data_IF_928584500893
#
_entry.id   IF_928584500893
#
_cell.length_a   1.000
_cell.length_b   1.000
_cell.length_c   1.000
_cell.angle_alpha   90.00
_cell.angle_beta   90.00
_cell.angle_gamma   90.00
#
_symmetry.space_group_name_H-M   'P 1'
#
loop_
_entity.id
_entity.type
_entity.pdbx_description
1 polymer ?
#
# COMPACT_ATOMS: atom_id res chain seq x y z
N UNK A 1 9.64 -11.03 20.31
CA UNK A 1 9.50 -11.40 19.07
C UNK A 1 9.81 -10.44 17.84
N UNK A 2 10.40 -11.05 17.25
CA UNK A 2 11.37 -10.05 16.41
C UNK A 2 10.39 -9.64 15.48
N UNK A 3 10.13 -8.46 14.98
CA UNK A 3 9.12 -7.75 13.84
C UNK A 3 10.22 -7.99 12.92
N UNK A 4 9.79 -8.69 11.51
CA UNK A 4 10.51 -9.05 10.23
C UNK A 4 10.25 -7.74 9.78
N UNK A 5 11.31 -6.67 9.76
CA UNK A 5 11.31 -5.05 9.06
C UNK A 5 11.35 -5.42 7.81
N UNK A 6 10.28 -5.40 7.50
CA UNK A 6 9.44 -5.14 5.98
C UNK A 6 10.37 -4.31 5.31
N UNK A 7 11.66 -4.47 4.43
CA UNK A 7 12.30 -4.11 3.98
C UNK A 7 11.68 -3.48 3.04
N UNK A 8 11.18 -1.92 2.78
CA UNK A 8 10.53 -1.41 1.43
C UNK A 8 11.83 -1.21 0.54
N UNK A 9 11.51 -1.89 -0.52
CA UNK A 9 12.58 -2.02 -1.63
C UNK A 9 11.83 -0.29 -2.28
N UNK A 10 12.88 -0.05 -2.76
CA UNK A 10 12.93 1.37 -3.05
C UNK A 10 12.88 0.84 -5.24
N UNK A 11 12.18 1.62 -5.95
CA UNK A 11 10.90 2.21 -5.53
C UNK A 11 9.40 0.97 -5.23
N UNK A 12 9.04 2.13 -4.48
CA UNK A 12 7.50 1.23 -3.73
C UNK A 12 6.76 0.32 -5.32
N UNK A 13 6.70 1.67 -5.86
CA UNK A 13 5.65 1.00 -7.33
C UNK A 13 6.38 -0.26 -7.71
N UNK A 14 7.46 -0.43 -7.79
CA UNK A 14 7.92 -2.19 -8.12
C UNK A 14 7.79 -3.09 -6.98
N UNK A 15 7.20 -3.14 -6.22
CA UNK A 15 7.52 -3.86 -5.01
C UNK A 15 5.69 -4.56 -5.22
N UNK A 16 5.65 -5.10 -6.25
CA UNK A 16 4.37 -6.18 -6.91
C UNK A 16 3.81 -7.02 -5.84
N UNK A 17 4.79 -7.05 -4.86
CA UNK A 17 4.41 -8.36 -3.67
C UNK A 17 3.64 -7.33 -2.84
N UNK A 18 4.26 -6.65 -2.16
CA UNK A 18 3.62 -5.13 -1.38
C UNK A 18 2.49 -4.68 -2.26
N UNK A 19 2.40 -4.43 -2.95
CA UNK A 19 1.08 -3.76 -3.64
C UNK A 19 0.06 -4.56 -3.54
N UNK A 20 0.33 -6.05 -4.06
CA UNK A 20 -0.94 -7.18 -3.91
C UNK A 20 -1.70 -7.30 -2.60
N UNK A 21 -0.54 -7.45 -1.67
CA UNK A 21 -0.94 -7.73 -0.18
C UNK A 21 -1.70 -6.54 0.18
N UNK A 22 -1.27 -5.20 0.31
CA UNK A 22 -1.77 -4.00 0.68
C UNK A 22 -3.08 -3.91 -0.08
N UNK A 23 -3.58 -4.64 -1.37
CA UNK A 23 -4.81 -4.29 -1.83
C UNK A 23 -5.70 -5.55 -1.51
N UNK A 24 -5.51 -6.73 -0.89
CA UNK A 24 -6.60 -7.55 -0.78
C UNK A 24 -6.79 -7.48 1.30
N UNK A 25 -5.66 -6.73 1.56
CA UNK A 25 -5.64 -6.81 3.00
C UNK A 25 -6.82 -5.08 3.28
N UNK A 26 -6.23 -4.30 2.61
CA UNK A 26 -7.81 -3.20 2.21
C UNK A 26 -8.66 -3.33 1.23
N UNK A 27 -9.03 -4.17 0.70
CA UNK A 27 -10.53 -4.59 0.23
C UNK A 27 -11.17 -5.91 1.82
N UNK A 28 -10.06 -6.15 2.16
CA UNK A 28 -10.83 -7.14 3.02
C UNK A 28 -11.22 -6.56 4.43
N UNK A 29 -10.81 -5.40 4.55
CA UNK A 29 -11.96 -4.02 5.75
C UNK A 29 -12.79 -4.23 5.43
N UNK A 30 -13.36 -4.48 6.90
CA UNK A 30 -15.31 -4.67 7.00
C UNK A 30 -15.81 -3.25 6.53
N UNK A 31 -15.27 -2.67 6.71
CA UNK A 31 -15.94 -0.63 7.04
C UNK A 31 -15.25 -0.60 6.39
N UNK A 32 -15.54 0.93 5.32
CA UNK A 32 -14.95 1.73 4.76
C UNK A 32 -14.06 2.65 6.33
N UNK A 33 -14.14 2.83 7.21
CA UNK A 33 -13.88 3.23 8.15
C UNK A 33 -12.47 2.68 8.14
N UNK A 34 -12.50 1.02 8.67
CA UNK A 34 -11.66 0.42 9.27
C UNK A 34 -10.47 0.65 7.37
N UNK A 35 -11.05 0.22 6.18
CA UNK A 35 -10.20 1.01 5.48
C UNK A 35 -9.25 1.88 5.32
N UNK A 36 -10.29 3.61 5.90
CA UNK A 36 -9.08 4.25 5.98
C UNK A 36 -8.34 4.71 6.82
N UNK A 37 -8.38 3.48 8.16
CA UNK A 37 -7.56 3.54 9.33
C UNK A 37 -6.39 2.81 8.88
N UNK A 38 -6.79 1.79 7.76
CA UNK A 38 -5.55 0.81 7.13
C UNK A 38 -4.74 1.47 6.16
N UNK A 39 -5.40 2.53 5.37
CA UNK A 39 -4.69 2.96 4.49
C UNK A 39 -3.82 4.43 5.05
N UNK A 40 -4.33 5.35 6.08
CA UNK A 40 -3.41 6.11 6.96
C UNK A 40 -2.38 5.30 7.60
N UNK A 41 -2.53 3.94 8.07
CA UNK A 41 -1.40 3.20 9.00
C UNK A 41 -0.25 2.92 8.43
N UNK A 42 -0.90 2.63 6.83
CA UNK A 42 0.26 1.96 5.68
C UNK A 42 1.17 3.18 5.12
N UNK A 43 0.47 4.08 4.78
CA UNK A 43 0.81 5.64 4.56
C UNK A 43 1.76 6.39 5.47
N UNK A 44 1.75 6.39 6.95
CA UNK A 44 2.45 6.84 7.94
C UNK A 44 3.64 5.90 8.35
N UNK A 45 3.51 4.49 7.99
CA UNK A 45 4.85 3.31 8.44
C UNK A 45 5.60 3.85 6.86
N UNK A 46 5.36 3.93 5.41
CA UNK A 46 5.95 4.10 4.30
C UNK A 46 6.63 5.64 4.23
N UNK A 47 5.86 6.51 4.72
CA UNK A 47 6.63 8.12 4.79
C UNK A 47 7.53 7.88 5.84
N UNK A 48 7.15 7.74 6.98
CA UNK A 48 8.14 7.61 7.88
C UNK A 48 9.74 6.88 7.97
N UNK A 49 9.49 5.79 6.86
CA UNK A 49 11.02 5.40 6.66
C UNK A 49 11.43 6.09 5.17
N UNK A 50 11.03 6.46 3.84
CA UNK A 50 11.17 7.35 3.36
C UNK A 50 11.76 8.77 4.18
N UNK A 51 11.46 9.48 5.20
CA UNK A 51 12.10 10.33 6.23
C UNK A 51 13.25 10.17 6.67
N UNK A 52 13.36 8.94 7.48
CA UNK A 52 15.01 8.39 7.42
C UNK A 52 15.82 8.11 6.22
N UNK A 53 15.30 7.82 5.57
CA UNK A 53 16.41 7.36 4.31
C UNK A 53 16.56 8.73 3.49
N UNK A 54 15.79 10.10 3.74
CA UNK A 54 16.41 11.58 3.47
C UNK A 54 15.93 12.21 2.28
N UNK A 55 14.27 11.23 2.08
CA UNK A 55 13.80 11.56 0.96
C UNK A 55 13.40 13.06 0.87
N UNK A 56 13.03 13.83 0.55
CA UNK A 56 12.52 14.89 -0.14
C UNK A 56 11.16 14.96 0.06
N UNK A 57 10.03 15.87 0.86
CA UNK A 57 8.83 15.95 0.79
C UNK A 57 7.93 15.38 -0.59
N UNK A 58 8.76 16.21 -1.40
CA UNK A 58 8.20 15.99 -3.02
C UNK A 58 8.19 14.81 -3.44
N UNK A 59 9.40 14.15 -3.19
CA UNK A 59 10.03 12.80 -3.56
C UNK A 59 8.50 11.83 -2.82
N UNK A 60 8.44 11.87 -1.57
CA UNK A 60 7.46 11.23 -0.69
C UNK A 60 6.26 11.13 -1.22
N UNK A 61 5.41 12.69 -1.79
CA UNK A 61 4.22 12.95 -2.52
C UNK A 61 4.05 12.16 -3.64
N UNK A 62 5.16 12.14 -4.64
CA UNK A 62 5.28 10.80 -5.83
C UNK A 62 5.10 9.47 -5.42
N UNK A 63 5.97 9.21 -4.39
CA UNK A 63 6.24 7.70 -4.44
C UNK A 63 4.47 7.48 -3.79
N UNK A 64 4.32 7.67 -2.89
CA UNK A 64 2.71 7.74 -2.24
C UNK A 64 2.19 7.69 -2.97
N UNK A 65 1.59 8.40 -4.11
CA UNK A 65 0.53 8.66 -4.92
C UNK A 65 1.03 7.43 -5.95
N UNK A 66 1.53 6.92 -6.52
CA UNK A 66 2.58 6.17 -7.56
C UNK A 66 1.97 4.62 -6.74
N UNK A 67 2.33 4.62 -5.19
CA UNK A 67 2.07 3.33 -4.90
C UNK A 67 0.69 3.06 -4.81
N UNK A 68 -0.44 4.13 -3.72
CA UNK A 68 -1.79 3.56 -4.15
C UNK A 68 -2.42 3.69 -5.34
N UNK A 69 -1.88 4.82 -6.50
CA UNK A 69 -2.67 4.30 -7.34
C UNK A 69 -2.73 2.61 -7.88
N UNK A 70 -1.17 2.13 -8.04
CA UNK A 70 -1.35 0.62 -8.26
C UNK A 70 -2.16 -0.14 -7.49
N UNK A 71 -2.44 0.01 -5.78
CA UNK A 71 -2.96 -1.12 -5.16
C UNK A 71 -4.57 -0.60 -5.40
N UNK A 72 -4.86 0.26 -5.31
CA UNK A 72 -6.09 0.63 -6.47
C UNK A 72 -6.44 -0.26 -7.20
N UNK A 73 -6.08 0.23 -8.30
CA UNK A 73 -5.72 -0.85 -9.64
C UNK A 73 -5.84 -2.64 -9.46
N UNK A 74 -4.89 -2.60 -8.56
CA UNK A 74 -4.39 -4.36 -8.61
C UNK A 74 -5.90 -4.58 -7.23
N UNK A 75 -6.53 -3.78 -6.60
CA UNK A 75 -7.92 -3.67 -5.54
C UNK A 75 -9.02 -3.86 -6.68
N UNK A 76 -9.33 -3.30 -7.75
CA UNK A 76 -10.05 -3.26 -8.90
C UNK A 76 -10.14 -4.64 -9.52
N UNK A 77 -8.53 -4.79 -10.16
CA UNK A 77 -8.53 -6.29 -10.85
C UNK A 77 -8.91 -7.52 -9.86
N UNK A 78 -8.45 -7.29 -8.54
CA UNK A 78 -9.28 -8.35 -7.79
C UNK A 78 -10.85 -8.44 -7.06
N UNK A 79 -11.61 -7.21 -7.10
CA UNK A 79 -12.86 -7.33 -7.22
C UNK A 79 -13.83 -7.94 -8.38
N UNK A 80 -13.29 -7.67 -10.03
CA UNK A 80 -13.39 -7.87 -10.92
C UNK A 80 -13.40 -9.80 -11.33
N UNK A 81 -12.34 -10.03 -10.86
CA UNK A 81 -11.76 -11.69 -10.69
C UNK A 81 -13.11 -12.18 -9.87
N UNK A 82 -13.16 -11.70 -8.47
CA UNK A 82 -14.08 -12.36 -7.96
C UNK A 82 -15.59 -12.19 -8.31
N UNK A 83 -16.13 -11.33 -8.72
CA UNK A 83 -17.46 -11.24 -9.70
C UNK A 83 -17.49 -12.40 -10.87
N UNK A 84 -16.12 -12.43 -11.98
CA UNK A 84 -16.43 -13.53 -12.51
C UNK A 84 -16.77 -14.54 -12.42
N UNK A 85 -16.10 -15.03 -10.97
CA UNK A 85 -16.28 -16.43 -10.30
C UNK A 85 -17.59 -16.75 -9.66
N UNK A 86 -18.78 -15.57 -9.90
CA UNK A 86 -20.07 -15.99 -9.32
C UNK A 86 -20.86 -16.69 -10.86
#
# INVERSE_FOLDING_TARGET
MSEASRVLLFPLNRCVSTIRQTALEWIEQPTQADADIFERGITESIVTNLIMLGASPAEIGRQMGAFWHAVEIEAERVLNLNQSKG
#
